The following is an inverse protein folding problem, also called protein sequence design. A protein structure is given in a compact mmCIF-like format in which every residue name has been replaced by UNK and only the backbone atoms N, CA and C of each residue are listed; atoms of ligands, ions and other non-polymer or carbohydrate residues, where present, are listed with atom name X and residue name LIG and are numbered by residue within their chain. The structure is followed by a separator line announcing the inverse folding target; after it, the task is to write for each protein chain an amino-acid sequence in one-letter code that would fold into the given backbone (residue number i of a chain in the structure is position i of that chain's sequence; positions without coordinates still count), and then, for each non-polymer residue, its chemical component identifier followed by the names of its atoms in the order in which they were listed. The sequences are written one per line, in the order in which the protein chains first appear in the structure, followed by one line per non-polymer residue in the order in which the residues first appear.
data_IF_983269216520
#
_entry.id   IF_983269216520
#
_cell.length_a   1.000
_cell.length_b   1.000
_cell.length_c   1.000
_cell.angle_alpha   90.00
_cell.angle_beta   90.00
_cell.angle_gamma   90.00
#
_symmetry.space_group_name_H-M   'P 1'
#
loop_
_entity.id
_entity.type
_entity.pdbx_description
1 polymer ?
#
# COMPACT_ATOMS: atom_id res chain seq x y z
N UNK A 1 -25.86 11.27 -2.42
CA UNK A 1 -25.52 12.46 -3.10
C UNK A 1 -26.29 13.35 -3.60
N UNK A 2 -26.17 14.84 -2.98
CA UNK A 2 -27.17 15.94 -3.60
C UNK A 2 -26.63 16.26 -5.01
N UNK A 3 -27.76 16.56 -5.74
CA UNK A 3 -27.95 16.81 -7.54
C UNK A 3 -26.46 17.66 -7.87
N UNK A 4 -26.41 18.78 -6.41
CA UNK A 4 -25.71 20.17 -6.54
C UNK A 4 -24.18 19.45 -6.46
N UNK A 5 -23.89 18.19 -5.49
CA UNK A 5 -23.05 17.58 -4.93
C UNK A 5 -21.91 16.59 -6.14
N UNK A 6 -23.42 16.22 -6.94
CA UNK A 6 -22.45 15.36 -8.25
C UNK A 6 -22.40 16.65 -9.48
N UNK A 7 -23.09 17.14 -9.65
CA UNK A 7 -22.54 18.54 -10.57
C UNK A 7 -21.08 19.21 -10.80
N UNK A 8 -20.82 19.52 -9.07
CA UNK A 8 -19.44 20.05 -8.95
C UNK A 8 -18.45 19.11 -9.03
N UNK A 9 -18.86 17.74 -8.69
CA UNK A 9 -17.30 16.47 -9.13
C UNK A 9 -17.65 16.41 -10.77
N UNK A 10 -18.65 16.55 -11.03
CA UNK A 10 -18.44 16.16 -12.38
C UNK A 10 -17.54 17.44 -13.43
N UNK A 11 -17.60 18.95 -13.04
CA UNK A 11 -17.11 19.70 -13.50
C UNK A 11 -15.59 19.75 -12.75
N UNK A 12 -15.18 19.73 -11.54
CA UNK A 12 -13.85 18.98 -11.04
C UNK A 12 -13.26 17.54 -11.64
N UNK A 13 -14.23 16.88 -12.55
CA UNK A 13 -13.91 15.61 -12.73
C UNK A 13 -12.92 15.88 -14.18
N UNK A 14 -13.80 17.04 -15.18
CA UNK A 14 -13.87 17.32 -16.20
C UNK A 14 -13.00 18.29 -16.75
N UNK A 15 -12.45 19.35 -15.42
CA UNK A 15 -11.25 20.12 -15.79
C UNK A 15 -9.64 19.58 -14.72
N UNK A 16 -9.78 18.59 -14.36
CA UNK A 16 -8.34 17.62 -14.12
C UNK A 16 -8.33 16.50 -14.59
N UNK A 17 -9.09 15.88 -15.34
CA UNK A 17 -9.07 14.29 -15.65
C UNK A 17 -8.05 14.54 -16.80
N UNK A 18 -7.70 14.95 -17.65
CA UNK A 18 -7.05 14.82 -18.76
C UNK A 18 -5.59 15.60 -18.33
N UNK A 19 -5.55 16.60 -17.78
CA UNK A 19 -4.23 16.77 -16.70
C UNK A 19 -3.32 16.00 -15.93
N UNK A 20 -4.33 15.40 -15.04
CA UNK A 20 -3.95 13.99 -13.93
C UNK A 20 -3.43 12.78 -14.66
N UNK A 21 -3.87 12.26 -16.03
CA UNK A 21 -3.48 11.58 -16.89
C UNK A 21 -2.42 12.27 -17.50
N UNK A 22 -2.05 13.39 -18.33
CA UNK A 22 -0.92 12.83 -18.46
C UNK A 22 0.37 13.34 -17.41
N UNK A 23 -0.20 13.45 -16.45
CA UNK A 23 0.89 13.41 -14.86
C UNK A 23 1.09 12.33 -14.65
N UNK A 24 0.24 11.66 -14.99
CA UNK A 24 0.34 10.02 -13.91
C UNK A 24 1.23 9.56 -15.46
N UNK A 25 0.77 9.20 -16.53
CA UNK A 25 1.40 9.04 -17.68
C UNK A 25 3.20 8.88 -17.52
N UNK A 26 3.36 10.34 -17.42
CA UNK A 26 5.20 10.15 -17.09
C UNK A 26 5.60 9.64 -16.18
N UNK A 27 4.78 9.09 -15.80
CA UNK A 27 5.43 8.33 -14.12
C UNK A 27 5.16 6.74 -14.42
N UNK A 28 4.12 6.11 -14.92
CA UNK A 28 3.96 4.98 -15.72
C UNK A 28 4.32 4.76 -17.46
N UNK A 29 4.47 3.61 -17.53
CA UNK A 29 5.33 3.40 -18.87
C UNK A 29 3.61 2.58 -19.48
N UNK A 30 2.88 2.32 -18.77
CA UNK A 30 1.72 1.52 -19.40
C UNK A 30 0.26 2.70 -19.41
N UNK A 31 0.04 2.75 -20.31
CA UNK A 31 -1.67 3.57 -20.65
C UNK A 31 -2.55 3.04 -19.66
N UNK A 32 -2.84 2.16 -19.92
CA UNK A 32 -3.74 1.89 -18.69
C UNK A 32 -3.80 1.86 -17.75
N UNK A 33 -2.70 1.09 -16.72
CA UNK A 33 -2.46 1.70 -15.58
C UNK A 33 -2.48 2.92 -15.46
N UNK A 34 -2.33 3.79 -16.06
CA UNK A 34 -2.62 5.23 -16.10
C UNK A 34 -4.23 5.91 -15.86
N UNK A 35 -4.60 5.38 -16.85
CA UNK A 35 -5.82 5.38 -16.77
C UNK A 35 -6.53 4.96 -15.45
N UNK A 36 -6.44 3.62 -15.04
CA UNK A 36 -6.74 3.17 -14.02
C UNK A 36 -5.92 3.94 -12.72
N UNK A 37 -5.18 4.31 -12.71
CA UNK A 37 -4.63 5.40 -11.34
C UNK A 37 -5.04 6.97 -11.32
N UNK A 38 -5.43 7.43 -12.63
CA UNK A 38 -6.21 8.57 -12.58
C UNK A 38 -7.74 8.12 -12.32
N UNK A 39 -8.31 7.47 -12.84
CA UNK A 39 -9.85 6.86 -12.17
C UNK A 39 -9.99 6.39 -10.66
N UNK A 40 -8.96 5.75 -10.00
CA UNK A 40 -8.71 5.35 -8.77
C UNK A 40 -8.80 6.63 -7.44
N UNK A 41 -7.79 7.81 -8.07
CA UNK A 41 -7.72 8.98 -7.73
C UNK A 41 -8.78 9.71 -7.13
N UNK A 42 -9.70 9.87 -8.67
CA UNK A 42 -11.11 10.77 -8.60
C UNK A 42 -12.01 9.41 -7.44
N UNK A 43 -12.35 8.22 -7.25
CA UNK A 43 -12.86 7.45 -6.42
C UNK A 43 -12.47 7.93 -5.16
N UNK A 44 -10.93 7.82 -4.82
CA UNK A 44 -10.60 8.35 -3.70
C UNK A 44 -11.13 9.42 -3.08
N UNK A 45 -10.78 9.97 -3.80
CA UNK A 45 -11.62 12.00 -3.77
C UNK A 45 -12.77 12.00 -3.24
N UNK A 46 -13.57 11.00 -3.99
CA UNK A 46 -15.34 10.74 -3.47
C UNK A 46 -15.44 10.21 -2.62
N UNK A 47 -14.51 9.45 -1.93
CA UNK A 47 -14.75 8.11 -0.59
C UNK A 47 -14.42 9.59 0.15
N UNK A 48 -13.63 10.43 0.37
CA UNK A 48 -13.26 11.06 1.45
C UNK A 48 -14.03 12.40 1.26
N UNK A 49 -15.33 12.11 0.64
CA UNK A 49 -16.28 13.58 0.91
C UNK A 49 -15.92 14.78 0.96
N UNK A 50 -14.67 15.00 0.38
CA UNK A 50 -14.21 16.32 0.18
C UNK A 50 -15.11 17.19 -0.70
N UNK A 51 -15.84 18.30 -0.33
CA UNK A 51 -16.29 19.31 -1.26
C UNK A 51 -15.32 20.45 -2.31
N UNK A 52 -15.13 19.59 -3.55
CA UNK A 52 -14.25 20.37 -4.63
C UNK A 52 -14.00 21.53 -4.45
N UNK A 53 -14.77 22.40 -4.06
CA UNK A 53 -14.94 24.28 -3.96
C UNK A 53 -14.03 24.16 -2.45
N UNK A 54 -13.41 23.54 -1.66
CA UNK A 54 -13.17 23.84 -0.51
C UNK A 54 -11.26 23.46 -0.98
N UNK A 55 -10.64 22.87 -1.87
CA UNK A 55 -9.56 22.44 -2.39
C UNK A 55 -9.19 23.51 -2.59
N UNK A 56 -8.25 24.43 -2.22
CA UNK A 56 -7.91 25.35 -2.64
C UNK A 56 -6.31 25.65 -3.88
N UNK A 57 -5.94 23.80 -3.74
CA UNK A 57 -4.98 23.23 -4.96
C UNK A 57 -5.13 22.31 -5.27
N UNK A 58 -6.59 21.98 -6.24
CA UNK A 58 -6.30 20.95 -7.05
C UNK A 58 -5.75 19.67 -7.65
N UNK A 59 -4.91 20.44 -8.46
CA UNK A 59 -3.76 19.67 -9.00
C UNK A 59 -2.87 19.17 -7.67
N UNK A 60 -2.38 19.59 -6.95
CA UNK A 60 -1.60 19.40 -5.63
C UNK A 60 -2.27 18.36 -4.96
N UNK A 61 -3.28 18.66 -4.58
CA UNK A 61 -3.88 17.80 -3.91
C UNK A 61 -4.50 16.17 -4.80
N UNK A 62 -4.97 15.93 -6.03
CA UNK A 62 -4.51 14.79 -7.29
C UNK A 62 -3.39 13.94 -6.74
N UNK A 63 -2.23 15.46 -7.24
CA UNK A 63 -0.59 14.53 -6.83
C UNK A 63 -0.84 13.83 -5.61
N UNK A 64 -0.73 14.03 -5.18
CA UNK A 64 -0.53 13.10 -3.97
C UNK A 64 -1.35 11.87 -3.54
N UNK A 65 -2.65 12.39 -3.91
CA UNK A 65 -3.32 10.49 -3.95
C UNK A 65 -3.12 9.84 -4.46
N UNK A 66 -2.74 10.03 -6.32
CA UNK A 66 -1.63 9.82 -7.22
C UNK A 66 -0.44 8.92 -7.42
N UNK A 67 0.14 9.92 -6.38
CA UNK A 67 1.48 9.35 -5.97
C UNK A 67 1.49 7.84 -5.20
N UNK A 68 0.55 8.23 -4.23
CA UNK A 68 0.27 6.83 -3.20
C UNK A 68 -0.03 5.72 -3.91
N UNK A 69 -1.38 5.96 -4.40
CA UNK A 69 -1.88 4.95 -5.87
C UNK A 69 -0.64 4.14 -6.43
N UNK A 70 -0.19 4.95 -7.27
CA UNK A 70 1.34 4.36 -7.78
C UNK A 70 2.61 3.96 -7.05
N UNK A 71 2.75 4.55 -5.76
CA UNK A 71 3.26 3.41 -4.92
C UNK A 71 3.01 2.23 -4.29
N UNK A 72 1.79 2.10 -4.01
CA UNK A 72 1.24 1.16 -3.34
C UNK A 72 0.98 -0.32 -4.46
N UNK A 73 0.43 0.06 -6.15
CA UNK A 73 0.34 -0.89 -6.93
C UNK A 73 2.16 -0.93 -7.53
N UNK A 74 3.26 -0.27 -7.11
CA UNK A 74 4.48 -0.42 -7.15
C UNK A 74 4.65 -1.48 -6.37
N UNK A 75 4.90 -1.56 -5.34
CA UNK A 75 5.15 -2.02 -4.01
C UNK A 75 4.43 -3.31 -3.87
N UNK A 76 2.93 -3.88 -4.30
CA UNK A 76 1.99 -4.77 -4.62
C UNK A 76 2.89 -5.51 -5.78
N UNK A 77 2.93 -5.07 -6.57
CA UNK A 77 3.86 -5.81 -8.08
C UNK A 77 5.30 -5.91 -7.77
N UNK A 78 6.40 -5.60 -6.98
CA UNK A 78 7.45 -6.30 -6.17
C UNK A 78 7.25 -7.44 -5.48
N UNK A 79 6.53 -7.37 -4.02
CA UNK A 79 5.89 -8.78 -3.37
C UNK A 79 5.55 -9.34 -4.39
N UNK A 80 4.65 -9.28 -5.39
CA UNK A 80 4.00 -11.07 -6.12
C UNK A 80 5.16 -11.31 -6.96
N UNK A 81 6.05 -10.52 -7.67
CA UNK A 81 7.05 -10.75 -8.21
C UNK A 81 8.33 -11.76 -7.31
N UNK A 82 8.59 -11.52 -5.69
CA UNK A 82 9.24 -11.97 -5.32
C UNK A 82 9.01 -13.06 -4.73
N UNK A 83 7.47 -12.95 -4.56
CA UNK A 83 6.73 -14.79 -4.17
C UNK A 83 7.12 -15.43 -5.31
N UNK A 84 6.39 -14.94 -6.35
CA UNK A 84 6.37 -15.98 -7.37
C UNK A 84 8.03 -16.56 -7.95
N UNK A 85 8.94 -15.67 -7.69
CA UNK A 85 10.22 -16.31 -7.88
C UNK A 85 10.63 -17.05 -6.61
N UNK A 86 9.97 -17.11 -5.68
CA UNK A 86 10.56 -18.07 -4.60
C UNK A 86 9.66 -19.42 -4.45
N UNK A 87 8.32 -19.53 -5.23
CA UNK A 87 7.77 -20.27 -5.87
C UNK A 87 8.18 -20.94 -7.02
N UNK A 88 9.00 -20.63 -7.61
CA UNK A 88 9.62 -21.36 -8.84
C UNK A 88 10.77 -22.14 -8.32
N UNK A 89 11.29 -22.07 -7.17
CA UNK A 89 12.30 -22.62 -6.77
C UNK A 89 12.00 -23.66 -5.61
N UNK A 90 10.13 -23.91 -5.29
CA UNK A 90 9.94 -24.99 -4.64
C UNK A 90 9.94 -26.16 -5.79
N UNK A 91 9.80 -27.51 -5.08
CA UNK A 91 9.80 -29.01 -5.94
C UNK A 91 7.93 -28.42 -6.55
N UNK A 92 7.68 -28.74 -7.57
CA UNK A 92 6.18 -29.00 -8.09
C UNK A 92 5.12 -29.96 -6.90
N UNK A 93 4.94 -30.91 -6.11
CA UNK A 93 4.29 -31.31 -5.47
C UNK A 93 4.48 -30.26 -4.37
N UNK A 94 4.94 -29.27 -3.54
CA UNK A 94 4.51 -28.29 -3.07
C UNK A 94 4.20 -27.20 -3.24
N UNK A 95 3.61 -26.88 -4.44
CA UNK A 95 3.44 -25.54 -5.17
C UNK A 95 1.78 -25.41 -4.67
N UNK A 96 1.21 -24.12 -4.11
CA UNK A 96 -0.02 -24.20 -3.53
C UNK A 96 -0.96 -23.60 -4.34
N UNK A 97 -2.04 -24.23 -4.48
CA UNK A 97 -3.20 -23.73 -5.48
C UNK A 97 -3.11 -22.04 -5.98
N UNK A 98 -3.75 -21.88 -7.58
CA UNK A 98 -3.65 -20.65 -7.58
C UNK A 98 -4.78 -19.85 -6.90
N UNK A 99 -5.53 -20.18 -6.01
CA UNK A 99 -6.37 -19.44 -4.82
C UNK A 99 -5.51 -19.22 -3.91
N UNK A 100 -4.67 -20.35 -3.14
CA UNK A 100 -3.83 -20.12 -2.17
C UNK A 100 -2.95 -18.84 -2.20
N UNK A 101 -2.20 -19.26 -3.91
CA UNK A 101 -1.18 -17.71 -4.21
C UNK A 101 -1.82 -16.79 -4.19
N UNK A 102 -3.38 -16.59 -4.29
CA UNK A 102 -3.37 -15.27 -4.32
C UNK A 102 -3.93 -14.40 -2.54
N UNK A 103 -4.50 -15.64 -2.05
CA UNK A 103 -4.74 -15.27 -0.66
C UNK A 103 -3.82 -14.81 0.05
N UNK A 104 -2.47 -16.15 -0.33
CA UNK A 104 -1.06 -15.42 -0.04
C UNK A 104 -0.73 -13.85 -0.18
N UNK A 105 -0.53 -13.58 -1.49
CA UNK A 105 -0.37 -12.09 -1.98
C UNK A 105 -0.97 -11.62 -1.63
N UNK A 106 -2.29 -11.24 -1.30
CA UNK A 106 -3.19 -10.78 -0.32
C UNK A 106 -2.94 -10.26 1.02
N UNK A 107 -2.43 -11.18 1.43
CA UNK A 107 -2.39 -10.98 3.05
C UNK A 107 -0.82 -10.73 3.05
N UNK A 108 0.34 -10.99 2.33
CA UNK A 108 1.16 -10.13 2.42
C UNK A 108 1.75 -8.26 1.70
N UNK A 109 0.64 -8.07 1.17
CA UNK A 109 0.22 -6.48 0.91
C UNK A 109 -0.16 -6.18 1.66
N UNK A 110 -1.35 -6.64 2.57
CA UNK A 110 -1.87 -6.13 4.14
C UNK A 110 -1.02 -5.96 5.09
N UNK A 111 -0.09 -6.90 5.04
CA UNK A 111 0.81 -7.22 6.23
C UNK A 111 2.08 -5.73 5.64
N UNK A 112 2.19 -5.74 4.93
CA UNK A 112 3.21 -4.62 4.33
C UNK A 112 2.56 -2.96 4.21
N UNK A 113 1.61 -3.31 4.28
CA UNK A 113 0.80 -1.56 4.34
C UNK A 113 0.51 -0.89 5.82
N UNK A 114 0.11 -2.30 6.68
CA UNK A 114 0.17 -2.60 7.97
C UNK A 114 1.10 -1.94 8.70
N UNK A 115 2.50 -2.03 8.41
CA UNK A 115 3.57 -1.68 8.54
C UNK A 115 3.97 -0.39 8.18
N UNK A 116 3.50 0.40 7.24
CA UNK A 116 3.69 1.76 6.58
C UNK A 116 3.97 2.78 7.20
N UNK A 117 5.30 3.74 7.06
CA UNK A 117 5.34 4.54 8.02
C UNK A 117 6.90 4.23 9.08
N UNK A 118 6.44 2.71 9.50
CA UNK A 118 7.22 1.71 10.56
C UNK A 118 8.87 2.22 9.71
N UNK A 119 9.78 2.77 11.14
CA UNK A 119 11.36 2.30 10.75
C UNK A 119 11.71 0.61 10.27
N UNK A 120 12.99 0.82 9.20
CA UNK A 120 13.07 -0.40 8.59
C UNK A 120 13.01 -1.55 9.34
N UNK A 121 14.00 -1.40 10.61
CA UNK A 121 14.42 -1.64 11.56
C UNK A 121 13.10 -2.64 12.55
N UNK A 122 12.17 -1.58 12.53
CA UNK A 122 11.05 -2.03 13.35
C UNK A 122 10.29 -3.02 12.61
N UNK A 123 10.18 -2.83 11.17
CA UNK A 123 9.75 -3.79 10.11
C UNK A 123 10.24 -5.12 10.70
N UNK A 124 11.18 -4.66 10.23
CA UNK A 124 12.56 -6.57 10.39
C UNK A 124 12.19 -7.12 11.65
N UNK A 125 11.94 -6.29 12.74
CA UNK A 125 11.97 -6.99 13.56
C UNK A 125 10.91 -7.69 13.82
N UNK A 126 9.39 -7.00 13.44
CA UNK A 126 8.42 -7.65 13.41
C UNK A 126 8.02 -8.84 12.61
N UNK A 127 8.79 -8.70 11.55
CA UNK A 127 8.92 -10.16 10.45
C UNK A 127 9.60 -10.97 10.70
N UNK A 128 10.58 -10.74 11.64
CA UNK A 128 11.60 -12.18 12.01
C UNK A 128 10.91 -12.61 12.53
N UNK A 129 9.85 -12.24 14.26
CA UNK A 129 9.47 -12.40 15.06
C UNK A 129 8.14 -13.89 14.11
N UNK A 130 7.42 -13.05 13.52
CA UNK A 130 5.77 -13.43 13.15
C UNK A 130 6.12 -14.36 12.26
N UNK A 131 6.82 -14.06 10.84
CA UNK A 131 6.80 -15.21 10.15
C UNK A 131 8.42 -16.00 9.58
N UNK A 132 9.57 -15.70 10.53
CA UNK A 132 10.25 -16.76 11.04
C UNK A 132 10.61 -17.17 12.10
N UNK A 133 9.48 -16.71 12.73
CA UNK A 133 9.44 -17.75 14.58
C UNK A 133 10.54 -17.55 15.24
N UNK A 134 11.58 -16.52 15.04
CA UNK A 134 12.77 -15.97 15.83
C UNK A 134 12.57 -15.52 17.13
N UNK A 135 13.00 -16.06 17.99
CA UNK A 135 13.11 -15.46 19.32
C UNK A 135 13.71 -13.94 19.50
N UNK A 136 13.29 -13.48 20.34
CA UNK A 136 13.96 -11.85 20.70
C UNK A 136 15.35 -11.90 20.84
N UNK A 137 16.05 -13.12 21.02
CA UNK A 137 17.38 -13.06 21.55
C UNK A 137 18.10 -12.85 20.13
N UNK A 138 17.83 -14.17 18.90
CA UNK A 138 18.34 -14.20 17.83
C UNK A 138 18.00 -12.77 17.27
N UNK A 139 16.67 -12.27 17.26
CA UNK A 139 17.09 -10.81 16.24
C UNK A 139 17.86 -9.72 16.81
N UNK A 140 17.74 -9.90 18.26
CA UNK A 140 19.00 -8.60 18.85
C UNK A 140 19.93 -9.06 18.56
N UNK A 141 20.68 -10.39 18.48
CA UNK A 141 21.65 -10.24 17.41
C UNK A 141 21.98 -10.03 16.17
N UNK A 142 20.91 -10.95 15.29
CA UNK A 142 20.75 -10.52 13.77
C UNK A 142 20.76 -9.13 13.64
N UNK A 143 20.20 -8.15 14.12
CA UNK A 143 20.02 -6.83 14.28
C UNK A 143 20.91 -5.85 14.58
N UNK A 144 21.61 -6.92 15.48
CA UNK A 144 22.73 -6.28 16.43
C UNK A 144 22.30 -5.14 17.23
N UNK A 145 21.07 -5.26 17.81
CA UNK A 145 20.56 -4.21 19.39
C UNK A 145 20.31 -5.05 20.07
N UNK A 146 19.64 -3.99 21.22
CA UNK A 146 19.45 -4.94 22.08
C UNK A 146 17.69 -5.64 22.82
N UNK A 147 18.19 -6.99 23.03
CA UNK A 147 16.48 -7.52 23.38
C UNK A 147 15.39 -6.62 24.16
N UNK A 148 15.82 -5.35 24.56
CA UNK A 148 14.54 -4.70 25.47
C UNK A 148 14.27 -3.55 23.87
N UNK A 149 15.31 -3.37 22.87
CA UNK A 149 14.92 -2.40 21.86
C UNK A 149 13.92 -3.63 20.63
N UNK A 150 14.08 -4.99 20.57
CA UNK A 150 13.60 -5.74 20.11
C UNK A 150 12.23 -5.76 20.84
N UNK A 151 11.73 -6.42 21.80
CA UNK A 151 10.17 -5.95 22.70
C UNK A 151 9.84 -4.25 22.70
N UNK A 152 10.44 -3.48 22.51
CA UNK A 152 9.80 -2.48 22.51
C UNK A 152 9.48 -1.91 20.91
N UNK A 153 10.24 -2.54 19.71
CA UNK A 153 10.21 -2.14 18.26
C UNK A 153 9.09 -3.14 17.85
N UNK A 154 8.31 -4.17 18.56
CA UNK A 154 7.55 -5.44 18.48
C UNK A 154 6.09 -4.54 19.27
N UNK A 155 6.39 -4.16 19.93
CA UNK A 155 5.23 -3.47 20.94
C UNK A 155 4.57 -2.04 19.70
N UNK A 156 5.64 -1.36 18.63
CA UNK A 156 5.52 -0.65 18.11
C UNK A 156 4.57 -0.67 16.78
N UNK A 157 5.30 -2.13 16.58
CA UNK A 157 4.67 -2.42 15.08
C UNK A 157 3.03 -3.34 15.51
N UNK A 158 3.02 -3.78 16.77
CA UNK A 158 1.50 -4.20 17.23
C UNK A 158 0.52 -3.70 16.88
N UNK A 159 0.94 -2.60 17.53
CA UNK A 159 -0.08 -1.07 17.86
C UNK A 159 -0.51 -0.79 16.39
N UNK A 160 0.83 -0.16 15.34
CA UNK A 160 0.62 0.12 13.74
C UNK A 160 -0.53 -0.78 13.47
N UNK A 161 -0.42 -1.98 13.41
CA UNK A 161 -1.31 -3.19 13.07
C UNK A 161 -2.60 -2.92 13.67
N UNK A 162 -2.46 -3.38 14.96
CA UNK A 162 -3.79 -2.90 15.67
C UNK A 162 -4.71 -1.68 14.85
N UNK A 163 -4.59 -0.07 14.70
CA UNK A 163 -4.58 0.81 14.15
C UNK A 163 -5.22 0.96 13.30
N UNK A 164 -4.27 -0.29 12.23
CA UNK A 164 -4.86 -0.10 10.79
C UNK A 164 -6.28 -1.46 10.82
N UNK A 165 -6.87 -2.01 11.53
CA UNK A 165 -7.46 -3.03 11.71
C UNK A 165 -8.73 -1.86 11.98
N UNK A 166 -8.84 -1.17 12.59
CA UNK A 166 -9.86 -0.16 13.54
C UNK A 166 -10.41 0.69 12.52
N UNK A 167 -9.78 1.51 11.38
CA UNK A 167 -10.34 2.37 10.46
C UNK A 167 -11.33 1.29 9.25
N UNK A 168 -12.40 1.77 9.38
CA UNK A 168 -13.40 0.79 8.31
C UNK A 168 -13.08 1.90 7.09
#
# INVERSE_FOLDING_TARGET
LDSTSTRKLGFFFSDHHRWLLQHIQKRLRNHADAEDTAAETFCQMLGARVDPDSILQPRAYLTVIARRLIFDRHRRRQLEQAYLEHLARLPEAVAPSAEEQLLLIEALVNIDQALDGLPAVVKATFLYSQLDGMHYADIAAKLQISERSVSRYMKQALRQCYLCEVQP
#
